data_IF_186239489929
#
_entry.id   IF_186239489929
#
_cell.length_a   1.000
_cell.length_b   1.000
_cell.length_c   1.000
_cell.angle_alpha   90.00
_cell.angle_beta   90.00
_cell.angle_gamma   90.00
#
_symmetry.space_group_name_H-M   'P 1'
#
loop_
_entity.id
_entity.type
_entity.pdbx_description
1 polymer ?
#
# COMPACT_ATOMS: atom_id res chain seq x y z
N UNK A 1 -60.93 40.89 26.79
CA UNK A 1 -61.12 39.62 26.91
C UNK A 1 -60.80 39.50 25.47
N UNK A 2 -59.69 39.32 24.11
CA UNK A 2 -58.63 38.31 24.45
C UNK A 2 -57.54 38.67 23.65
N UNK A 3 -56.29 38.84 23.69
CA UNK A 3 -55.07 38.61 23.03
C UNK A 3 -54.96 38.67 21.31
N UNK A 4 -54.34 39.37 20.74
CA UNK A 4 -53.31 39.31 20.12
C UNK A 4 -52.16 38.37 20.14
N UNK A 5 -52.22 37.58 19.44
CA UNK A 5 -51.18 36.67 19.18
C UNK A 5 -49.64 37.35 18.60
N UNK A 6 -49.19 37.41 19.43
CA UNK A 6 -47.45 37.76 18.61
C UNK A 6 -46.76 36.09 18.94
N UNK A 7 -46.71 35.28 17.81
CA UNK A 7 -45.56 34.62 18.15
C UNK A 7 -44.37 34.67 17.70
N UNK A 8 -43.47 34.56 17.88
CA UNK A 8 -42.15 35.11 18.17
C UNK A 8 -41.18 34.43 16.49
N UNK A 9 -40.65 35.33 16.09
CA UNK A 9 -39.57 34.43 14.93
C UNK A 9 -38.55 34.10 15.97
N UNK A 10 -38.58 32.57 16.04
CA UNK A 10 -37.88 31.86 16.51
C UNK A 10 -36.49 32.09 15.55
N UNK A 11 -35.45 33.79 15.49
CA UNK A 11 -34.41 33.40 14.99
C UNK A 11 -33.26 32.00 15.55
N UNK A 12 -33.19 31.06 15.17
CA UNK A 12 -31.79 30.32 15.09
C UNK A 12 -31.11 30.42 14.27
N UNK A 13 -30.22 31.56 15.33
CA UNK A 13 -28.80 32.25 14.98
C UNK A 13 -27.77 31.28 15.32
N UNK A 14 -27.77 29.93 14.30
CA UNK A 14 -26.29 29.12 13.74
C UNK A 14 -25.55 29.97 13.54
N UNK A 15 -24.72 30.11 14.50
CA UNK A 15 -23.10 30.82 14.91
C UNK A 15 -22.44 30.07 13.12
N UNK A 16 -22.56 30.96 12.09
CA UNK A 16 -22.10 30.33 10.96
C UNK A 16 -20.34 30.36 11.44
N UNK A 17 -20.26 29.23 11.63
CA UNK A 17 -19.06 29.07 11.80
C UNK A 17 -17.34 29.66 10.56
N UNK A 18 -16.51 29.92 10.87
CA UNK A 18 -15.51 30.68 9.64
C UNK A 18 -15.26 29.72 8.38
N UNK A 19 -15.12 30.54 7.14
CA UNK A 19 -14.41 29.49 6.20
C UNK A 19 -13.44 28.68 6.67
N UNK A 20 -12.90 28.91 7.48
CA UNK A 20 -10.88 28.39 7.70
C UNK A 20 -11.44 27.44 8.30
N UNK A 21 -12.51 27.55 9.35
CA UNK A 21 -13.03 26.50 10.30
C UNK A 21 -13.54 25.18 9.68
N UNK A 22 -14.62 25.42 8.54
CA UNK A 22 -15.01 24.73 7.68
C UNK A 22 -14.11 23.85 6.54
N UNK A 23 -12.62 24.70 6.22
CA UNK A 23 -12.08 23.92 5.79
C UNK A 23 -11.33 23.12 6.34
N UNK A 24 -10.47 23.39 7.62
CA UNK A 24 -10.23 22.08 8.42
C UNK A 24 -10.98 21.30 8.88
N UNK A 25 -12.30 21.00 9.07
CA UNK A 25 -13.12 20.37 9.44
C UNK A 25 -13.55 19.68 8.56
N UNK A 26 -13.83 19.98 7.19
CA UNK A 26 -14.58 18.84 5.91
C UNK A 26 -12.76 18.07 5.59
N UNK A 27 -11.71 18.61 5.64
CA UNK A 27 -10.31 17.69 5.45
C UNK A 27 -10.27 17.13 6.40
N UNK A 28 -10.52 17.15 7.65
CA UNK A 28 -10.48 15.96 8.81
C UNK A 28 -11.33 14.75 8.55
N UNK A 29 -12.37 15.04 7.75
CA UNK A 29 -13.43 13.85 7.81
C UNK A 29 -13.82 13.48 6.38
N UNK A 30 -12.85 14.30 5.49
CA UNK A 30 -12.81 13.53 3.82
C UNK A 30 -12.61 12.07 3.88
N UNK A 31 -11.48 11.41 4.34
CA UNK A 31 -11.37 10.08 3.96
C UNK A 31 -11.42 9.14 5.33
N UNK A 32 -12.57 9.72 6.00
CA UNK A 32 -13.58 8.99 7.16
C UNK A 32 -14.09 7.84 7.07
N UNK A 33 -14.04 6.50 7.25
CA UNK A 33 -13.98 5.34 7.09
C UNK A 33 -14.54 4.24 8.10
N UNK A 34 -15.23 3.38 7.95
CA UNK A 34 -16.04 2.53 9.06
C UNK A 34 -17.39 2.87 9.56
N UNK A 35 -17.71 3.86 8.97
CA UNK A 35 -19.43 4.39 9.13
C UNK A 35 -20.34 3.80 8.22
N UNK A 36 -21.57 4.00 9.09
CA UNK A 36 -22.70 3.18 8.28
C UNK A 36 -22.86 3.55 6.83
N UNK A 37 -22.58 5.02 6.26
CA UNK A 37 -22.61 5.33 4.95
C UNK A 37 -22.27 4.64 3.73
N UNK A 38 -22.80 4.53 2.57
CA UNK A 38 -22.18 3.75 1.76
C UNK A 38 -21.39 4.82 1.11
N UNK A 39 -20.18 4.02 0.69
CA UNK A 39 -19.28 5.17 -0.36
C UNK A 39 -19.31 4.06 -1.69
N UNK A 40 -19.75 4.77 -3.08
CA UNK A 40 -20.04 4.36 -4.18
C UNK A 40 -20.78 3.08 -4.01
N UNK A 41 -22.03 2.99 -3.45
CA UNK A 41 -22.91 2.00 -3.14
C UNK A 41 -22.39 0.80 -2.30
N UNK A 42 -21.31 0.82 -1.77
CA UNK A 42 -20.66 0.04 -0.77
C UNK A 42 -20.47 0.03 0.57
N UNK A 43 -20.07 -0.58 1.24
CA UNK A 43 -19.87 -0.83 2.77
C UNK A 43 -18.37 0.41 2.35
N UNK A 44 -18.35 1.05 3.84
CA UNK A 44 -16.84 1.64 4.15
C UNK A 44 -16.76 0.81 4.98
N UNK A 45 -15.03 0.19 5.03
CA UNK A 45 -14.61 -0.66 6.26
C UNK A 45 -13.68 0.36 7.09
N UNK A 46 -13.18 0.11 7.62
CA UNK A 46 -12.22 0.51 8.86
C UNK A 46 -11.06 -0.24 8.15
N UNK A 47 -9.56 0.27 8.63
CA UNK A 47 -8.63 -0.25 7.96
C UNK A 47 -8.42 -1.74 8.92
N UNK A 48 -8.85 -2.02 9.90
CA UNK A 48 -8.95 -3.23 10.41
C UNK A 48 -10.02 -4.53 9.44
N UNK A 49 -10.80 -4.20 9.15
CA UNK A 49 -11.94 -4.71 8.55
C UNK A 49 -11.65 -5.29 7.15
N UNK A 50 -10.92 -4.00 6.21
CA UNK A 50 -9.56 -4.16 4.95
C UNK A 50 -8.73 -5.52 5.27
N UNK A 51 -8.49 -5.03 6.52
CA UNK A 51 -6.99 -6.27 6.74
C UNK A 51 -7.83 -7.46 6.56
N UNK A 52 -8.83 -7.79 7.52
CA UNK A 52 -9.64 -8.84 7.73
C UNK A 52 -9.93 -9.17 6.65
N UNK A 53 -10.25 -8.67 5.13
CA UNK A 53 -10.34 -9.30 4.13
C UNK A 53 -9.85 -9.61 3.23
N UNK A 54 -8.51 -8.69 3.42
CA UNK A 54 -6.97 -9.30 2.68
C UNK A 54 -7.22 -11.24 3.20
N UNK A 55 -6.74 -10.79 4.79
CA UNK A 55 -6.32 -12.14 4.68
C UNK A 55 -7.72 -13.06 5.57
N UNK A 56 -8.58 -12.85 4.68
CA UNK A 56 -9.90 -13.87 4.95
C UNK A 56 -9.43 -15.45 4.42
N UNK A 57 -8.26 -15.70 3.52
CA UNK A 57 -7.66 -17.08 3.55
C UNK A 57 -6.80 -17.63 4.31
N UNK A 58 -6.47 -16.83 5.51
CA UNK A 58 -6.17 -17.84 6.53
C UNK A 58 -4.39 -18.22 6.50
N UNK A 59 -3.96 -17.53 5.94
CA UNK A 59 -2.32 -18.25 5.19
C UNK A 59 -1.18 -17.63 5.60
N UNK A 60 -0.41 -18.07 6.65
CA UNK A 60 0.80 -17.43 6.77
C UNK A 60 2.07 -18.43 6.84
N UNK A 61 3.28 -17.73 6.83
CA UNK A 61 4.00 -18.15 7.87
C UNK A 61 3.95 -18.33 9.28
N UNK A 62 4.70 -20.18 9.74
CA UNK A 62 4.61 -19.77 11.39
C UNK A 62 6.36 -19.61 11.90
N UNK A 63 6.50 -19.16 12.46
CA UNK A 63 7.80 -18.97 13.51
C UNK A 63 7.84 -20.19 13.93
N UNK A 64 8.91 -20.91 13.16
CA UNK A 64 9.33 -22.04 13.66
C UNK A 64 10.42 -22.23 14.58
N UNK A 65 10.93 -21.19 15.14
CA UNK A 65 11.73 -21.74 16.55
C UNK A 65 11.62 -20.89 17.81
N UNK A 66 10.11 -19.97 17.49
CA UNK A 66 9.43 -19.27 18.49
C UNK A 66 10.13 -17.99 19.09
N UNK A 67 11.02 -17.25 18.16
CA UNK A 67 11.42 -16.35 18.71
C UNK A 67 10.81 -14.75 18.23
N UNK A 68 9.73 -15.40 17.71
CA UNK A 68 8.40 -13.87 17.79
C UNK A 68 8.78 -12.84 16.13
N UNK A 69 9.85 -13.77 15.32
CA UNK A 69 10.09 -12.97 14.10
C UNK A 69 9.89 -13.95 12.97
N UNK A 70 9.59 -13.67 11.70
CA UNK A 70 9.33 -14.89 10.62
C UNK A 70 10.62 -14.58 9.67
N UNK A 71 11.50 -15.54 9.48
CA UNK A 71 12.35 -15.51 8.59
C UNK A 71 12.41 -16.64 7.59
N UNK A 72 12.44 -15.85 6.48
CA UNK A 72 12.46 -15.87 5.38
C UNK A 72 14.06 -15.55 4.50
N UNK A 73 14.40 -17.21 3.97
CA UNK A 73 15.41 -17.03 3.21
C UNK A 73 14.83 -16.81 1.76
N UNK A 74 15.00 -16.28 0.70
CA UNK A 74 15.00 -15.75 -0.71
C UNK A 74 15.89 -15.81 -1.78
N UNK A 75 15.70 -16.39 -2.90
CA UNK A 75 16.83 -16.44 -3.78
C UNK A 75 16.09 -16.30 -5.54
N UNK A 76 16.95 -15.67 -6.40
CA UNK A 76 16.95 -15.36 -7.59
C UNK A 76 16.85 -16.80 -8.79
N UNK A 77 16.18 -17.56 -9.25
CA UNK A 77 16.48 -19.05 -9.75
C UNK A 77 17.23 -18.33 -11.04
N UNK A 78 18.47 -19.03 -10.93
CA UNK A 78 19.62 -19.37 -12.02
C UNK A 78 19.04 -20.58 -13.00
N UNK A 79 17.80 -21.20 -13.30
CA UNK A 79 17.00 -22.10 -14.25
C UNK A 79 15.69 -22.77 -13.39
N UNK A 80 15.15 -22.93 -13.96
CA UNK A 80 13.53 -23.91 -14.22
C UNK A 80 13.50 -24.69 -13.02
N UNK A 81 12.79 -24.82 -11.93
CA UNK A 81 12.72 -25.83 -10.99
C UNK A 81 12.02 -26.80 -11.31
N UNK A 82 11.94 -27.83 -10.29
CA UNK A 82 11.48 -29.12 -10.95
C UNK A 82 9.79 -29.07 -10.94
N UNK A 83 9.55 -28.02 -10.43
CA UNK A 83 8.09 -27.89 -10.38
C UNK A 83 7.63 -26.59 -11.50
N UNK A 84 7.90 -26.23 -12.15
CA UNK A 84 8.13 -25.44 -12.83
C UNK A 84 6.70 -26.08 -14.31
N UNK A 85 5.69 -24.59 -14.02
CA UNK A 85 4.93 -24.92 -15.48
C UNK A 85 5.07 -24.91 -16.50
N UNK A 86 5.22 -25.89 -17.34
CA UNK A 86 5.23 -26.23 -18.98
C UNK A 86 4.57 -24.99 -19.50
N UNK A 87 3.16 -24.62 -19.17
CA UNK A 87 2.94 -24.00 -19.99
C UNK A 87 2.76 -22.20 -19.76
N UNK A 88 3.84 -22.06 -19.04
CA UNK A 88 4.07 -20.68 -18.65
C UNK A 88 5.48 -20.25 -19.58
N UNK A 89 5.76 -21.63 -20.62
CA UNK A 89 6.94 -20.99 -21.79
C UNK A 89 8.11 -21.05 -21.31
N UNK A 90 9.06 -20.31 -21.86
CA UNK A 90 10.63 -20.06 -21.33
C UNK A 90 10.79 -19.53 -19.79
N UNK A 91 11.59 -20.16 -19.38
CA UNK A 91 12.36 -19.69 -17.90
C UNK A 91 13.23 -18.72 -18.37
N UNK A 92 13.22 -17.39 -17.44
CA UNK A 92 14.21 -16.31 -17.36
C UNK A 92 14.52 -15.79 -16.26
N UNK A 93 15.45 -15.83 -15.86
CA UNK A 93 16.47 -15.54 -14.60
C UNK A 93 15.86 -13.88 -14.55
N UNK A 94 15.83 -12.97 -13.46
CA UNK A 94 15.51 -12.24 -12.87
C UNK A 94 17.31 -10.91 -13.80
N UNK A 95 16.75 -10.11 -14.33
CA UNK A 95 17.52 -9.24 -14.12
C UNK A 95 18.46 -8.29 -13.31
N UNK A 96 19.66 -7.87 -13.32
CA UNK A 96 19.96 -7.22 -11.92
C UNK A 96 19.40 -5.99 -11.66
N UNK A 97 17.98 -5.12 -12.48
CA UNK A 97 17.59 -4.17 -12.07
C UNK A 97 16.30 -4.63 -11.56
N UNK A 98 16.13 -5.69 -11.78
CA UNK A 98 14.59 -6.59 -11.41
C UNK A 98 15.29 -7.12 -9.88
N UNK A 99 16.38 -8.02 -9.59
CA UNK A 99 17.00 -7.99 -8.09
C UNK A 99 17.02 -6.58 -7.53
N UNK A 100 17.54 -5.65 -7.91
CA UNK A 100 17.57 -4.48 -7.19
C UNK A 100 16.20 -4.10 -6.70
N UNK A 101 15.81 -4.17 -7.23
CA UNK A 101 13.87 -3.41 -6.84
C UNK A 101 13.34 -4.23 -6.47
N UNK A 102 13.37 -6.16 -6.65
CA UNK A 102 13.12 -7.10 -5.46
C UNK A 102 13.38 -6.95 -4.07
N UNK A 103 14.94 -6.61 -3.93
CA UNK A 103 15.12 -6.54 -2.34
C UNK A 103 14.73 -5.18 -2.09
N UNK A 104 14.50 -4.10 -2.72
CA UNK A 104 13.65 -2.83 -2.37
C UNK A 104 12.45 -2.96 -1.76
N UNK A 105 11.73 -4.05 -2.65
CA UNK A 105 10.63 -4.22 -2.25
C UNK A 105 9.98 -5.13 -1.01
N UNK A 106 11.25 -6.29 -0.67
CA UNK A 106 11.10 -6.97 0.89
C UNK A 106 11.97 -6.26 1.81
N UNK A 107 12.53 -5.10 1.39
CA UNK A 107 12.81 -4.25 2.79
C UNK A 107 11.65 -3.44 2.93
N UNK A 108 10.96 -3.07 2.06
CA UNK A 108 9.39 -2.48 2.65
C UNK A 108 8.77 -3.10 3.87
N UNK A 109 8.14 -4.27 3.08
CA UNK A 109 7.51 -5.34 3.91
C UNK A 109 8.53 -5.70 5.48
N UNK A 110 9.78 -5.58 4.85
CA UNK A 110 10.16 -6.03 6.48
C UNK A 110 10.46 -4.57 7.24
N UNK A 111 9.94 -3.16 6.76
CA UNK A 111 9.91 -2.15 7.57
C UNK A 111 8.93 -2.51 8.39
N UNK A 112 7.84 -2.45 8.15
CA UNK A 112 6.79 -2.59 8.44
C UNK A 112 6.15 -4.18 9.87
N UNK A 113 6.60 -4.95 9.25
CA UNK A 113 6.18 -6.03 10.33
C UNK A 113 7.29 -6.71 10.72
N UNK A 114 7.39 -7.91 11.73
CA UNK A 114 8.42 -8.65 12.30
C UNK A 114 9.05 -10.21 11.19
N UNK A 115 9.05 -9.44 10.01
CA UNK A 115 9.91 -10.18 9.07
C UNK A 115 10.73 -9.91 8.82
N UNK A 116 12.03 -11.09 8.84
CA UNK A 116 13.20 -10.65 7.96
C UNK A 116 13.62 -11.30 7.09
N UNK A 117 13.93 -10.66 5.83
CA UNK A 117 14.59 -11.39 4.90
C UNK A 117 16.11 -12.06 4.39
N UNK A 118 16.60 -13.05 4.15
CA UNK A 118 17.64 -13.29 3.62
C UNK A 118 18.08 -13.96 2.26
N UNK A 119 18.81 -13.01 1.86
CA UNK A 119 19.29 -14.14 0.19
C UNK A 119 19.84 -14.99 0.73
N UNK A 120 19.50 -16.30 -0.38
CA UNK A 120 20.58 -17.84 -0.26
C UNK A 120 19.99 -18.63 1.21
N UNK A 121 20.01 -18.14 2.90
CA UNK A 121 19.56 -18.46 3.48
C UNK A 121 18.81 -19.78 3.77
N UNK A 122 19.83 -21.46 3.61
CA UNK A 122 18.77 -22.14 3.60
C UNK A 122 17.70 -22.66 4.71
N UNK A 123 18.26 -22.27 5.58
CA UNK A 123 17.54 -22.35 7.02
C UNK A 123 16.46 -21.18 7.61
N UNK A 124 15.10 -21.29 8.00
CA UNK A 124 14.18 -20.19 7.86
C UNK A 124 12.69 -21.08 8.07
N UNK A 125 11.85 -20.01 8.46
CA UNK A 125 10.60 -20.33 8.23
C UNK A 125 10.10 -20.68 7.17
N UNK A 126 10.49 -20.00 6.11
CA UNK A 126 10.25 -20.34 4.48
C UNK A 126 11.00 -20.06 3.40
N UNK A 127 11.15 -19.97 2.17
CA UNK A 127 11.86 -20.01 1.30
C UNK A 127 11.16 -18.87 -0.06
N UNK A 128 11.00 -17.74 -0.72
CA UNK A 128 10.61 -16.97 -1.74
C UNK A 128 11.62 -16.97 -2.64
N UNK A 129 10.92 -17.09 -3.92
CA UNK A 129 11.79 -17.14 -5.30
C UNK A 129 10.97 -16.94 -6.09
N UNK A 130 11.94 -16.06 -7.20
CA UNK A 130 11.89 -14.81 -8.20
C UNK A 130 12.07 -15.63 -9.22
N UNK A 131 11.69 -15.65 -10.34
CA UNK A 131 11.46 -16.01 -12.31
C UNK A 131 10.82 -15.74 -12.94
N UNK A 132 11.22 -14.76 -14.25
CA UNK A 132 10.19 -14.89 -15.34
C UNK A 132 9.79 -16.03 -16.13
N UNK A 133 8.38 -15.54 -16.86
CA UNK A 133 8.09 -16.10 -17.84
C UNK A 133 7.40 -15.56 -19.07
N UNK A 134 7.20 -16.27 -20.31
CA UNK A 134 6.82 -15.99 -21.51
C UNK A 134 5.44 -15.88 -22.01
N UNK A 135 5.07 -16.60 -21.77
CA UNK A 135 3.35 -16.96 -22.12
C UNK A 135 2.74 -16.64 -21.22
N UNK A 136 1.54 -15.93 -21.51
CA UNK A 136 0.49 -15.34 -20.41
C UNK A 136 -0.46 -16.28 -20.51
N UNK A 137 -0.61 -15.86 -19.29
CA UNK A 137 -2.19 -17.07 -18.50
C UNK A 137 -3.45 -15.96 -18.24
N UNK A 138 -3.00 -14.82 -18.44
CA UNK A 138 -4.09 -13.97 -17.94
C UNK A 138 -3.63 -12.66 -16.85
N UNK A 139 -2.91 -13.21 -16.31
CA UNK A 139 -2.28 -12.01 -15.69
C UNK A 139 -0.80 -11.94 -16.23
N UNK A 140 -0.12 -10.40 -15.18
CA UNK A 140 1.08 -9.51 -15.33
C UNK A 140 2.35 -10.49 -14.42
N UNK A 141 1.55 -10.96 -13.16
CA UNK A 141 2.62 -11.70 -12.54
C UNK A 141 1.44 -12.80 -11.77
N UNK A 142 1.74 -13.85 -10.80
CA UNK A 142 1.33 -14.62 -10.11
C UNK A 142 2.26 -14.88 -8.92
N UNK A 143 1.85 -14.73 -7.45
CA UNK A 143 2.80 -15.68 -6.16
C UNK A 143 1.53 -16.62 -5.93
N UNK A 144 2.61 -17.43 -4.98
CA UNK A 144 1.75 -18.88 -4.14
C UNK A 144 1.83 -18.08 -3.01
N UNK A 145 0.58 -18.20 -2.04
CA UNK A 145 0.33 -18.03 -0.68
C UNK A 145 0.89 -18.99 0.07
N UNK A 146 1.59 -19.05 1.47
CA UNK A 146 2.10 -19.77 2.46
C UNK A 146 1.02 -20.79 2.68
N UNK A 147 0.89 -21.92 1.89
CA UNK A 147 -0.65 -22.86 1.93
C UNK A 147 -0.12 -24.13 2.70
N UNK A 148 1.19 -24.45 2.89
CA UNK A 148 1.99 -25.67 3.04
C UNK A 148 2.20 -26.10 1.80
N UNK A 149 2.52 -25.82 0.50
CA UNK A 149 2.50 -26.58 -0.53
C UNK A 149 4.06 -26.42 -0.86
N UNK A 150 4.47 -27.05 -2.02
CA UNK A 150 5.73 -27.43 -2.34
C UNK A 150 5.81 -25.85 -3.93
N UNK A 151 4.86 -25.22 -3.93
CA UNK A 151 4.70 -23.67 -4.27
C UNK A 151 5.09 -22.48 -4.20
N UNK A 152 4.63 -22.94 -2.36
CA UNK A 152 4.98 -21.23 -1.78
C UNK A 152 5.88 -20.59 -1.81
N UNK A 153 5.57 -19.27 -1.65
CA UNK A 153 7.28 -18.33 -1.67
C UNK A 153 7.81 -18.36 -3.38
N UNK A 154 7.23 -18.77 -4.13
CA UNK A 154 7.62 -18.45 -5.50
C UNK A 154 6.83 -17.52 -5.97
N UNK A 155 7.17 -16.47 -6.88
CA UNK A 155 6.71 -15.70 -7.70
C UNK A 155 7.36 -15.51 -9.08
N UNK A 156 6.23 -15.07 -9.72
CA UNK A 156 6.85 -15.42 -11.35
C UNK A 156 5.97 -14.16 -12.09
N UNK A 157 6.90 -13.85 -13.09
CA UNK A 157 6.50 -12.54 -13.68
C UNK A 157 6.50 -12.73 -15.16
N UNK A 158 5.93 -11.84 -16.08
CA UNK A 158 5.82 -11.87 -17.18
C UNK A 158 6.62 -11.21 -18.00
N UNK A 159 7.36 -11.45 -19.19
CA UNK A 159 8.22 -10.63 -19.85
C UNK A 159 7.65 -11.63 -21.17
N UNK A 160 7.51 -10.60 -22.18
CA UNK A 160 7.27 -10.78 -23.64
C UNK A 160 7.37 -9.52 -24.64
N UNK A 161 7.23 -10.24 -25.62
CA UNK A 161 7.20 -8.85 -26.85
C UNK A 161 5.47 -7.81 -26.24
N UNK A 162 4.91 -8.47 -26.11
CA UNK A 162 3.72 -7.75 -25.68
C UNK A 162 3.68 -6.88 -24.18
N UNK A 163 4.20 -7.80 -23.61
CA UNK A 163 4.21 -7.15 -21.97
C UNK A 163 5.73 -6.79 -21.68
N UNK A 164 6.63 -5.70 -21.86
CA UNK A 164 7.89 -5.45 -21.46
C UNK A 164 8.01 -4.98 -19.81
N UNK A 165 6.50 -4.09 -18.99
CA UNK A 165 6.42 -3.60 -17.68
C UNK A 165 7.38 -4.37 -16.69
N UNK A 166 7.48 -5.27 -16.34
CA UNK A 166 8.47 -5.78 -15.33
C UNK A 166 8.99 -6.44 -16.00
N UNK A 167 10.29 -5.66 -16.82
CA UNK A 167 11.63 -5.72 -17.37
C UNK A 167 12.23 -4.57 -16.75
N UNK A 168 11.41 -3.21 -16.53
CA UNK A 168 12.25 -1.95 -15.93
C UNK A 168 11.55 -1.67 -14.58
N UNK A 169 11.24 -2.36 -14.02
CA UNK A 169 10.68 -1.97 -12.23
C UNK A 169 11.99 -0.62 -11.90
N UNK A 170 10.93 0.21 -10.96
CA UNK A 170 11.57 1.30 -10.91
C UNK A 170 10.67 2.03 -9.71
N UNK A 171 11.21 2.51 -9.39
CA UNK A 171 10.15 3.90 -8.02
C UNK A 171 8.83 4.54 -8.96
N UNK A 172 8.02 4.29 -7.68
CA UNK A 172 6.66 4.96 -8.32
C UNK A 172 5.76 4.64 -10.07
N UNK A 173 6.57 3.27 -10.49
CA UNK A 173 6.04 2.55 -11.64
C UNK A 173 5.65 1.36 -11.60
N UNK A 174 4.16 0.58 -12.36
CA UNK A 174 3.48 -0.35 -12.34
C UNK A 174 4.51 -2.01 -11.86
N UNK A 175 5.62 -1.75 -12.17
CA UNK A 175 6.58 -2.88 -12.14
C UNK A 175 7.32 -2.94 -10.70
N UNK A 176 7.71 -1.77 -10.31
CA UNK A 176 7.67 -1.97 -8.50
C UNK A 176 6.35 -2.27 -7.99
N UNK A 177 5.62 -1.55 -8.38
CA UNK A 177 4.21 -2.38 -7.33
C UNK A 177 3.84 -3.63 -7.88
N UNK A 178 4.30 -4.89 -8.83
CA UNK A 178 4.02 -5.66 -9.19
C UNK A 178 4.74 -6.71 -8.37
N UNK A 179 6.30 -5.98 -8.36
CA UNK A 179 6.85 -6.82 -7.13
C UNK A 179 6.17 -6.92 -5.81
N UNK A 180 6.11 -5.62 -5.44
CA UNK A 180 5.86 -5.64 -3.69
C UNK A 180 4.19 -6.22 -3.49
N UNK A 181 3.13 -6.47 -4.05
CA UNK A 181 2.15 -7.24 -4.85
C UNK A 181 2.16 -8.54 -4.37
N UNK A 182 2.94 -9.00 -5.57
CA UNK A 182 3.80 -10.80 -5.71
C UNK A 182 4.43 -11.12 -4.47
N UNK A 183 5.36 -10.32 -3.89
CA UNK A 183 5.82 -10.09 -2.22
C UNK A 183 4.67 -10.30 -1.29
N UNK A 184 3.54 -9.47 -1.34
CA UNK A 184 2.46 -9.75 -0.61
C UNK A 184 1.54 -11.13 -0.48
N UNK A 185 1.46 -11.11 -1.61
CA UNK A 185 0.65 -12.89 -1.51
C UNK A 185 1.73 -13.55 -0.99
N UNK A 186 2.84 -13.69 -1.35
CA UNK A 186 3.63 -14.62 -0.81
C UNK A 186 3.84 -14.50 0.65
N UNK A 187 3.46 -13.24 1.17
CA UNK A 187 3.38 -13.06 2.64
C UNK A 187 2.20 -13.72 3.59
N UNK A 188 0.94 -13.82 2.64
CA UNK A 188 -0.56 -14.43 2.78
C UNK A 188 -1.50 -13.56 2.67
N UNK A 189 -1.12 -12.26 1.79
CA UNK A 189 -2.59 -11.58 1.93
C UNK A 189 -2.80 -12.14 0.37
N UNK A 190 -3.98 -11.51 0.22
CA UNK A 190 -4.81 -11.87 -1.03
C UNK A 190 -5.41 -10.52 -1.10
N UNK A 191 -5.49 -10.38 -2.42
CA UNK A 191 -6.84 -9.31 -3.36
C UNK A 191 -7.62 -9.08 -2.14
N UNK A 192 -8.43 -7.55 -1.91
CA UNK A 192 -9.38 -7.31 -0.83
C UNK A 192 -10.45 -7.85 -1.27
N UNK A 193 -10.84 -8.10 -2.44
CA UNK A 193 -11.80 -9.12 -2.91
C UNK A 193 -11.46 -10.41 -3.61
N UNK A 194 -12.63 -10.94 -4.14
CA UNK A 194 -12.75 -12.35 -4.51
C UNK A 194 -12.72 -11.85 -6.44
N UNK A 195 -11.49 -12.08 -6.83
CA UNK A 195 -11.21 -11.48 -8.00
C UNK A 195 -9.80 -12.02 -8.45
N UNK A 196 -9.36 -12.26 -9.78
CA UNK A 196 -8.07 -12.62 -10.35
C UNK A 196 -8.47 -12.20 -11.59
N UNK A 197 -6.86 -12.07 -11.79
CA UNK A 197 -6.99 -12.15 -13.43
C UNK A 197 -6.97 -13.17 -14.57
N UNK A 198 -7.46 -13.12 -15.75
CA UNK A 198 -7.83 -13.89 -16.08
C UNK A 198 -8.97 -14.72 -15.79
N UNK A 199 -9.66 -14.50 -14.86
CA UNK A 199 -10.54 -15.42 -14.54
C UNK A 199 -12.65 -14.21 -14.44
N UNK A 200 -12.61 -13.75 -15.80
CA UNK A 200 -13.70 -12.99 -16.01
C UNK A 200 -13.58 -12.03 -16.06
N UNK A 201 -13.97 -10.70 -15.86
CA UNK A 201 -14.31 -9.61 -16.65
C UNK A 201 -14.28 -8.79 -14.99
N UNK A 202 -13.61 -9.15 -13.83
CA UNK A 202 -14.16 -8.31 -12.70
C UNK A 202 -13.63 -6.90 -12.91
N UNK A 203 -14.77 -6.00 -12.39
CA UNK A 203 -15.01 -4.53 -12.20
C UNK A 203 -14.64 -3.96 -11.11
N UNK A 204 -14.72 -3.02 -10.48
CA UNK A 204 -14.20 -1.83 -9.09
C UNK A 204 -16.25 -2.11 -8.83
N UNK A 205 -16.86 -2.50 -9.75
CA UNK A 205 -18.56 -2.57 -9.23
C UNK A 205 -18.95 -4.44 -8.18
N UNK A 206 -17.72 -4.91 -8.48
CA UNK A 206 -17.89 -6.23 -7.89
C UNK A 206 -17.22 -6.03 -6.52
N UNK A 207 -16.22 -4.93 -6.15
CA UNK A 207 -16.00 -5.42 -4.70
C UNK A 207 -16.43 -5.62 -3.46
N UNK A 208 -16.26 -5.77 -2.40
CA UNK A 208 -16.57 -6.16 -1.10
C UNK A 208 -16.57 -4.75 -0.22
N UNK A 209 -15.73 -4.02 -0.25
CA UNK A 209 -16.06 -2.73 -0.10
C UNK A 209 -15.61 -1.27 -0.62
N UNK A 210 -15.98 -0.23 -0.35
CA UNK A 210 -15.31 1.00 -1.13
C UNK A 210 -13.69 1.21 -1.23
N UNK A 211 -13.26 0.78 0.14
CA UNK A 211 -11.44 1.62 0.11
C UNK A 211 -10.76 0.13 -0.60
N UNK A 212 -11.50 -1.21 -1.60
CA UNK A 212 -10.49 -2.05 -2.66
C UNK A 212 -10.11 -0.89 -3.30
N UNK A 213 -9.44 -0.09 -3.39
CA UNK A 213 -8.30 0.63 -4.27
C UNK A 213 -6.65 0.96 -3.69
N UNK A 214 -5.90 0.85 -4.99
CA UNK A 214 -4.93 1.39 -4.92
C UNK A 214 -4.35 2.51 -4.34
N UNK A 215 -5.41 3.50 -3.51
CA UNK A 215 -5.15 4.32 -2.86
C UNK A 215 -5.06 3.71 -0.77
N UNK A 216 -5.99 2.60 -1.34
CA UNK A 216 -5.31 2.09 0.06
C UNK A 216 -4.39 0.68 0.38
N UNK A 217 -4.91 -0.10 -0.52
CA UNK A 217 -3.92 -1.36 -0.60
C UNK A 217 -3.39 -1.73 -1.77
N UNK A 218 -1.99 -2.04 -2.10
CA UNK A 218 -1.50 -2.27 -3.63
C UNK A 218 -1.66 -3.89 -4.09
N UNK A 219 -2.53 -4.39 -3.04
CA UNK A 219 -3.01 -5.82 -3.45
C UNK A 219 -4.28 -5.48 -4.42
N UNK A 220 -5.38 -4.29 -4.39
CA UNK A 220 -6.09 -3.60 -5.37
C UNK A 220 -5.56 -3.99 -6.40
N UNK A 221 -6.98 -4.17 -7.64
CA UNK A 221 -6.73 -4.20 -9.50
C UNK A 221 -6.91 -2.61 -9.46
N UNK A 222 -7.98 -1.70 -8.21
CA UNK A 222 -8.73 -1.08 -8.88
C UNK A 222 -8.09 0.62 -8.66
N UNK A 223 -8.19 1.19 -10.16
CA UNK A 223 -7.54 2.23 -10.02
C UNK A 223 -7.95 3.39 -8.16
N UNK A 224 -7.34 4.19 -7.79
CA UNK A 224 -7.43 5.56 -6.71
C UNK A 224 -8.59 5.99 -6.89
N UNK A 225 -8.54 6.76 -7.95
CA UNK A 225 -9.75 7.43 -8.34
C UNK A 225 -11.16 6.79 -8.51
N UNK A 226 -11.39 5.41 -7.89
CA UNK A 226 -12.82 5.44 -7.73
C UNK A 226 -13.14 5.85 -6.34
N UNK A 227 -12.32 5.98 -5.06
CA UNK A 227 -12.60 6.35 -4.03
C UNK A 227 -11.76 8.36 -4.09
N UNK A 228 -11.49 8.68 -4.99
CA UNK A 228 -11.53 10.20 -5.25
C UNK A 228 -10.33 10.45 -5.03
N UNK A 229 -9.16 9.76 -4.56
CA UNK A 229 -7.91 9.96 -5.04
C UNK A 229 -7.46 10.28 -6.39
N UNK A 230 -6.12 10.92 -6.53
CA UNK A 230 -5.77 10.89 -7.75
C UNK A 230 -4.16 10.79 -7.91
N UNK A 231 -3.19 9.96 -8.06
CA UNK A 231 -1.98 9.71 -8.03
C UNK A 231 -1.39 10.39 -9.66
N UNK A 232 -1.84 10.92 -10.04
CA UNK A 232 -1.53 11.54 -11.63
C UNK A 232 -1.15 13.11 -11.30
N UNK A 233 0.18 13.55 -11.97
CA UNK A 233 0.47 14.83 -12.33
C UNK A 233 1.13 14.90 -13.52
N UNK A 234 1.51 16.05 -13.66
CA UNK A 234 1.46 16.34 -15.61
C UNK A 234 1.61 14.73 -16.56
N UNK A 235 0.57 14.50 -17.18
CA UNK A 235 0.06 14.09 -17.79
C UNK A 235 0.35 12.75 -17.76
N UNK A 236 1.34 11.98 -16.01
CA UNK A 236 1.62 10.76 -16.18
C UNK A 236 0.65 9.99 -14.72
N UNK A 237 0.53 8.89 -14.47
CA UNK A 237 0.61 8.29 -13.13
C UNK A 237 1.78 8.09 -12.52
N UNK A 238 1.24 7.69 -10.84
CA UNK A 238 2.48 6.93 -9.87
C UNK A 238 1.63 5.92 -9.22
N UNK A 239 2.77 4.46 -9.18
CA UNK A 239 1.87 3.77 -8.20
C UNK A 239 3.17 3.53 -7.00
N UNK A 240 2.62 3.33 -6.03
CA UNK A 240 2.99 2.96 -4.46
C UNK A 240 4.00 2.05 -4.93
N UNK A 241 5.11 2.49 -4.34
CA UNK A 241 6.21 1.09 -4.15
C UNK A 241 6.20 0.38 -3.32
N UNK A 242 5.73 0.57 -2.16
CA UNK A 242 5.69 -0.10 -1.04
C UNK A 242 4.14 -0.13 -0.19
N UNK A 243 4.24 -0.65 1.13
CA UNK A 243 2.84 -1.15 1.38
C UNK A 243 1.99 0.03 1.66
N UNK A 244 0.47 -0.07 1.51
CA UNK A 244 0.22 0.97 2.00
C UNK A 244 -1.11 0.96 3.37
N UNK A 245 -1.74 1.72 3.24
CA UNK A 245 -2.43 1.69 4.93
C UNK A 245 -2.85 0.46 5.31
N UNK A 246 -3.51 -0.35 4.41
CA UNK A 246 -4.42 -1.63 4.49
C UNK A 246 -3.37 -2.54 4.54
N UNK A 247 -2.79 -2.45 3.58
CA UNK A 247 -1.37 -3.32 3.51
C UNK A 247 -0.68 -3.76 4.93
N UNK A 248 -0.30 -2.29 5.11
CA UNK A 248 0.37 -1.98 6.77
C UNK A 248 -0.55 -2.90 7.97
N UNK A 249 -1.56 -2.62 8.04
CA UNK A 249 -2.44 -3.43 8.76
C UNK A 249 -2.48 -4.80 8.85
N UNK A 250 -2.64 -5.09 7.70
CA UNK A 250 -2.70 -6.30 7.11
C UNK A 250 -1.22 -7.72 7.86
N UNK A 251 -0.53 -6.92 7.25
CA UNK A 251 0.76 -7.73 7.31
C UNK A 251 1.07 -7.75 8.92
N UNK A 252 0.92 -6.92 9.67
CA UNK A 252 1.26 -6.81 11.24
C UNK A 252 -0.09 -7.54 11.84
N UNK A 253 -0.87 -7.68 11.52
CA UNK A 253 -1.82 -8.55 11.56
C UNK A 253 -1.58 -9.84 11.87
N UNK A 254 -0.53 -10.27 10.74
CA UNK A 254 0.29 -12.17 10.69
C UNK A 254 1.04 -11.56 11.41
N UNK A 255 2.08 -10.43 11.46
CA UNK A 255 3.49 -10.91 11.89
C UNK A 255 3.94 -10.16 13.04
N UNK A 256 3.08 -9.16 13.50
CA UNK A 256 3.44 -8.00 14.92
C UNK A 256 4.09 -6.81 13.79
N UNK A 257 3.78 -5.76 14.43
CA UNK A 257 4.63 -4.32 14.17
C UNK A 257 6.38 -4.44 14.01
N UNK A 258 6.77 -3.98 13.44
CA UNK A 258 8.34 -3.86 13.74
C UNK A 258 8.81 -2.51 14.06
N UNK A 259 8.26 -2.17 15.56
CA UNK A 259 8.77 -0.96 15.93
C UNK A 259 10.21 -0.94 16.44
N UNK A 260 11.35 -1.47 15.53
CA UNK A 260 12.69 -1.15 15.86
C UNK A 260 12.70 0.00 14.51
N UNK A 261 11.59 -0.10 13.47
CA UNK A 261 12.36 0.45 12.67
C UNK A 261 12.06 2.17 12.68
N UNK A 262 13.01 2.58 11.71
CA UNK A 262 13.35 4.28 12.05
C UNK A 262 12.45 4.72 13.68
N UNK A 263 12.57 4.14 14.46
CA UNK A 263 12.24 4.34 16.05
C UNK A 263 13.92 5.62 16.29
N UNK A 264 14.18 6.05 15.77
CA UNK A 264 15.16 8.01 15.75
C UNK A 264 14.20 8.77 15.01
N UNK A 265 14.93 10.03 15.15
CA UNK A 265 13.58 11.28 14.39
C UNK A 265 14.04 10.85 12.96
N UNK A 266 12.88 11.00 12.52
CA UNK A 266 12.90 10.85 11.08
C UNK A 266 12.18 11.70 10.05
N UNK A 267 12.73 12.48 9.25
CA UNK A 267 12.39 13.35 8.19
C UNK A 267 11.73 12.12 7.09
N UNK A 268 10.28 12.84 6.22
CA UNK A 268 9.82 12.06 4.98
C UNK A 268 9.49 13.54 4.78
N UNK A 269 10.06 13.10 3.13
CA UNK A 269 9.81 14.09 1.60
C UNK A 269 10.99 14.36 1.65
N UNK A 270 10.70 15.85 1.22
CA UNK A 270 12.00 16.53 1.37
C UNK A 270 13.17 16.19 2.43
N UNK A 271 14.76 16.19 2.41
CA UNK A 271 15.47 16.32 3.11
C UNK A 271 15.54 15.11 3.87
N UNK A 272 15.01 14.16 3.55
CA UNK A 272 14.73 13.02 3.64
C UNK A 272 15.85 11.85 4.62
N UNK A 273 15.93 10.98 5.33
CA UNK A 273 16.57 10.60 6.09
C UNK A 273 16.24 8.91 6.40
N UNK A 274 14.81 9.05 5.65
CA UNK A 274 14.07 7.52 6.35
C UNK A 274 15.02 6.87 5.20
N UNK A 275 15.85 6.70 4.69
CA UNK A 275 16.53 6.07 3.71
C UNK A 275 15.93 5.08 3.10
N UNK A 276 14.50 5.73 1.98
CA UNK A 276 13.79 4.74 1.02
C UNK A 276 13.24 5.45 -0.06
N UNK A 277 13.41 5.06 -1.14
CA UNK A 277 13.35 5.93 -2.13
C UNK A 277 11.69 6.35 -2.47
N UNK A 278 11.06 5.78 -2.08
CA UNK A 278 9.31 5.58 -1.65
C UNK A 278 8.91 6.64 -0.84
N UNK A 279 9.90 6.66 0.58
CA UNK A 279 9.85 8.34 0.97
C UNK A 279 10.68 9.38 0.68
N UNK A 280 11.16 9.69 -0.36
CA UNK A 280 11.77 10.90 -0.38
C UNK A 280 11.17 11.75 -1.53
N UNK A 281 11.50 12.74 -1.45
CA UNK A 281 10.89 13.89 -2.97
C UNK A 281 12.43 14.75 -2.72
N UNK A 282 12.83 14.44 -3.92
CA UNK A 282 14.00 15.36 -4.78
C UNK A 282 13.71 16.92 -5.91
N UNK A 283 12.46 16.68 -5.94
CA UNK A 283 12.33 18.69 -6.98
C UNK A 283 10.68 18.64 -6.64
N UNK A 284 10.46 19.78 -6.94
CA UNK A 284 8.98 19.95 -7.03
C UNK A 284 7.94 19.09 -8.03
N UNK A 285 8.79 18.47 -9.06
CA UNK A 285 8.48 17.37 -9.92
C UNK A 285 8.06 16.09 -9.14
N UNK A 286 8.67 15.59 -8.39
CA UNK A 286 8.37 14.42 -7.59
C UNK A 286 6.97 14.05 -7.48
N UNK A 287 6.40 12.76 -7.75
CA UNK A 287 4.85 12.39 -7.47
C UNK A 287 5.03 11.12 -6.02
N UNK A 288 4.88 12.20 -4.90
CA UNK A 288 4.82 10.71 -3.34
C UNK A 288 4.07 10.74 -3.58
N UNK A 289 4.18 9.02 -3.51
CA UNK A 289 2.72 7.99 -2.71
C UNK A 289 3.02 6.72 -2.06
N UNK A 290 3.15 7.62 -0.64
CA UNK A 290 3.53 6.04 0.34
C UNK A 290 1.92 6.50 1.22
N UNK A 291 2.53 5.23 2.80
CA UNK A 291 2.14 5.24 3.89
C UNK A 291 3.36 5.50 5.14
N UNK A 292 3.02 5.81 6.11
CA UNK A 292 4.08 6.21 6.94
C UNK A 292 4.01 5.16 8.14
N UNK A 293 4.92 4.26 8.24
CA UNK A 293 5.15 3.24 9.07
C UNK A 293 6.64 4.26 10.06
N UNK A 294 6.06 3.94 11.07
CA UNK A 294 7.72 4.95 12.10
C UNK A 294 7.62 3.59 13.33
N UNK A 295 8.42 3.44 13.90
CA UNK A 295 8.53 3.16 15.51
C UNK A 295 8.77 4.00 16.87
N UNK A 296 8.72 5.35 16.75
CA UNK A 296 9.00 6.23 17.65
C UNK A 296 9.87 7.04 16.45
N UNK A 297 9.87 8.44 17.52
CA UNK A 297 10.88 9.68 17.00
C UNK A 297 10.25 10.63 17.63
N UNK A 298 11.11 12.23 16.59
CA UNK A 298 10.36 13.37 16.72
C UNK A 298 10.34 13.54 15.06
N UNK A 299 9.72 13.52 14.46
CA UNK A 299 9.08 12.62 13.40
C UNK A 299 8.76 13.98 12.76
N UNK A 300 9.14 14.39 11.13
CA UNK A 300 8.56 15.48 10.59
C UNK A 300 8.20 15.08 8.78
N UNK A 301 6.97 15.63 8.87
CA UNK A 301 6.43 15.60 6.78
C UNK A 301 7.17 16.62 6.14
N UNK A 302 8.08 16.26 5.82
CA UNK A 302 8.50 18.03 5.30
C UNK A 302 8.28 17.78 3.77
N UNK A 303 7.14 18.85 3.17
CA UNK A 303 7.07 18.87 1.93
C UNK A 303 7.45 20.10 1.36
N UNK A 304 8.14 21.26 1.91
CA UNK A 304 8.38 22.03 1.42
C UNK A 304 9.36 22.66 0.14
N UNK A 305 9.50 21.70 -0.77
CA UNK A 305 9.88 21.96 -2.15
C UNK A 305 8.82 21.63 -3.12
N UNK A 306 7.37 21.71 -2.71
CA UNK A 306 6.42 21.51 -3.25
C UNK A 306 5.92 23.25 -3.44
N UNK A 307 5.46 23.85 -4.60
CA UNK A 307 4.41 24.86 -4.44
C UNK A 307 3.10 24.84 -5.31
N UNK A 308 2.54 23.32 -4.69
CA UNK A 308 0.47 23.12 -5.29
C UNK A 308 0.33 23.66 -3.77
N UNK A 309 -1.04 23.80 -3.62
CA UNK A 309 -1.88 24.14 -2.44
C UNK A 309 -1.71 22.42 -1.51
N UNK A 310 -1.41 22.49 -1.03
CA UNK A 310 -1.57 20.60 0.17
C UNK A 310 -2.45 20.99 1.04
N UNK A 311 -2.92 19.68 1.77
CA UNK A 311 -3.37 19.86 2.97
C UNK A 311 -2.73 18.41 3.60
N UNK A 312 -2.65 18.72 4.93
CA UNK A 312 -1.21 17.75 5.84
C UNK A 312 -1.95 17.31 6.66
N UNK A 313 -2.15 16.28 7.23
CA UNK A 313 -3.06 15.49 8.15
C UNK A 313 -2.06 14.69 9.11
N UNK A 314 -1.82 14.85 10.44
CA UNK A 314 -0.91 14.09 10.96
C UNK A 314 -1.76 13.18 11.93
N UNK A 315 -2.75 13.05 11.95
CA UNK A 315 -4.09 12.26 12.87
C UNK A 315 -3.14 10.74 11.79
N UNK A 316 -2.98 9.64 12.72
CA UNK A 316 -3.00 8.43 12.95
C UNK A 316 -4.18 7.81 11.96
N UNK A 317 -3.71 7.17 10.70
CA UNK A 317 -4.95 6.79 9.78
C UNK A 317 -5.76 7.48 8.72
N UNK A 318 -5.19 8.76 8.67
CA UNK A 318 -5.65 9.78 7.54
C UNK A 318 -4.53 9.77 6.85
N UNK A 319 -5.90 10.75 5.47
CA UNK A 319 -4.59 11.11 4.30
C UNK A 319 -4.32 12.34 4.15
N UNK A 320 -3.54 13.05 3.41
CA UNK A 320 -2.90 14.10 3.16
C UNK A 320 -2.65 14.43 1.52
N UNK A 321 -2.80 15.49 1.40
CA UNK A 321 -2.89 15.93 -0.47
C UNK A 321 -1.59 16.65 -0.13
N UNK A 322 -0.69 15.57 -1.07
CA UNK A 322 0.84 16.28 -1.12
C UNK A 322 1.22 16.43 -2.62
N UNK A 323 1.92 17.18 -2.72
CA UNK A 323 3.02 17.90 -4.23
C UNK A 323 1.50 18.12 -5.31
N UNK A 324 0.35 18.56 -5.25
CA UNK A 324 -0.41 18.24 -6.40
C UNK A 324 -1.43 16.97 -6.56
N UNK A 325 -0.70 15.52 -5.90
CA UNK A 325 -1.55 14.71 -5.77
C UNK A 325 -2.78 14.89 -4.89
N UNK A 326 -3.51 13.86 -4.45
CA UNK A 326 -4.68 13.85 -3.69
C UNK A 326 -4.95 12.42 -3.23
N UNK A 327 -4.86 12.28 -1.54
CA UNK A 327 -4.45 11.32 -0.96
C UNK A 327 -3.61 10.51 -1.12
N UNK A 328 -2.45 10.81 -1.48
CA UNK A 328 -1.54 10.22 -1.69
C UNK A 328 -0.26 10.00 -0.91
N UNK A 329 -0.86 10.64 0.29
CA UNK A 329 0.19 10.35 1.53
C UNK A 329 -0.50 9.89 3.18
N UNK A 330 -0.36 9.04 3.51
CA UNK A 330 -0.79 8.80 4.85
C UNK A 330 0.02 8.58 5.92
N UNK A 331 -0.41 8.19 7.17
CA UNK A 331 0.37 7.74 7.77
C UNK A 331 -0.85 6.44 8.78
N UNK A 332 0.20 5.43 8.66
CA UNK A 332 -0.21 3.77 9.18
C UNK A 332 -1.16 4.35 10.81
N UNK A 333 -1.87 3.41 10.95
CA UNK A 333 -2.64 2.83 12.58
C UNK A 333 -1.29 2.59 13.55
N UNK A 334 -1.45 3.59 14.37
CA UNK A 334 -0.57 3.60 15.53
C UNK A 334 0.74 3.97 15.24
N UNK A 335 0.70 5.08 14.40
CA UNK A 335 2.18 5.72 14.20
C UNK A 335 1.93 7.28 14.58
N UNK A 336 2.41 7.95 15.41
CA UNK A 336 2.25 9.04 15.41
C UNK A 336 3.99 10.41 14.76
N UNK A 337 3.62 11.60 14.27
CA UNK A 337 4.05 12.21 13.69
C UNK A 337 3.82 13.56 13.84
N UNK A 338 4.87 14.12 14.43
CA UNK A 338 4.86 15.24 15.26
C UNK A 338 4.68 16.74 14.67
N UNK A 339 5.52 16.81 13.20
CA UNK A 339 5.32 17.78 12.75
C UNK A 339 5.44 17.80 10.90
N UNK A 340 5.01 18.60 10.79
CA UNK A 340 5.01 18.86 9.37
C UNK A 340 5.32 20.47 8.69
N UNK A 341 5.79 20.61 7.81
CA UNK A 341 6.63 21.62 6.80
C UNK A 341 5.52 21.77 5.42
N UNK A 342 4.99 22.90 5.55
CA UNK A 342 4.26 22.99 3.84
C UNK A 342 5.46 23.95 3.09
N UNK A 343 4.93 23.76 1.55
CA UNK A 343 5.33 24.49 0.87
C UNK A 343 5.52 26.09 0.36
#
# INVERSE_FOLDING_TARGET
>A
MSQAKAKEKVVEASGRVSSAYSQVDAFNHLYDRGGSELINGKPSFTADQAADSILRKNMSWGDKDGNGKIELGFSFMTSSPSNYDSRLGDFSEFSAQQKAQAILALQSWSDVANVRFTQDAANGDGQLSFGNYNVSTGGAAFAYLPSGSSYDGQSWYLINDQYQVNKTPDHGNYGRQTLTHEIGHSLGLSHPGVYNAGNGNPTYNDVTYAQDTRGYSLMSYWSESNTNQNFSKDGSGAYASAPLMDDIAAVQKLYGANMETRADNTVYGFNSNADRDFYSATSAASKVVFSVWDGGGNDTLDFSGFTQNQKINLNQGSFSDVGGLVGNVSIAQGVTVEAAIGG
#
